data_IF_173142962085
#
_entry.id   IF_173142962085
#
_cell.length_a   1.000
_cell.length_b   1.000
_cell.length_c   1.000
_cell.angle_alpha   90.00
_cell.angle_beta   90.00
_cell.angle_gamma   90.00
#
_symmetry.space_group_name_H-M   'P 1'
#
loop_
_entity.id
_entity.type
_entity.pdbx_description
1 polymer ?
#
# COMPACT_ATOMS: atom_id res chain seq x y z
N UNK A 1 4.14 -6.73 -13.87
CA UNK A 1 3.91 -5.04 -12.71
C UNK A 1 4.81 -4.22 -13.15
N UNK A 2 4.00 -3.34 -13.33
CA UNK A 2 4.19 -1.89 -13.86
C UNK A 2 5.43 -1.47 -12.99
N UNK A 3 6.36 -0.81 -13.26
CA UNK A 3 7.52 -0.23 -12.21
C UNK A 3 6.80 0.88 -11.51
N UNK A 4 6.56 1.07 -10.36
CA UNK A 4 6.43 2.35 -9.50
C UNK A 4 5.28 2.27 -8.85
N UNK A 5 4.99 1.12 -8.33
CA UNK A 5 3.77 0.91 -8.01
C UNK A 5 3.81 0.69 -6.15
N UNK A 6 4.56 -0.28 -6.25
CA UNK A 6 5.76 -0.97 -4.88
C UNK A 6 5.98 -0.03 -4.23
N UNK A 7 7.19 0.35 -4.92
CA UNK A 7 8.05 1.87 -4.66
C UNK A 7 7.45 2.13 -3.46
N UNK A 8 6.59 3.42 -4.15
CA UNK A 8 6.11 4.70 -3.22
C UNK A 8 5.64 3.93 -1.90
N UNK A 9 4.57 2.44 -2.08
CA UNK A 9 4.44 2.62 -0.75
C UNK A 9 5.30 2.19 0.27
N UNK A 10 6.51 1.25 -0.14
CA UNK A 10 7.04 0.72 0.64
C UNK A 10 8.42 1.89 1.33
N UNK A 11 8.57 2.79 0.39
CA UNK A 11 8.92 4.23 0.88
C UNK A 11 7.83 4.85 1.45
N UNK A 12 6.44 5.26 1.88
CA UNK A 12 5.30 5.71 2.90
C UNK A 12 5.37 4.65 3.92
N UNK A 13 5.51 3.21 4.05
CA UNK A 13 6.07 2.26 4.70
C UNK A 13 7.09 2.65 5.52
N UNK A 14 8.40 2.70 5.37
CA UNK A 14 9.33 3.49 5.48
C UNK A 14 9.38 5.22 6.28
N UNK A 15 8.89 6.29 5.49
CA UNK A 15 9.09 7.39 6.34
C UNK A 15 7.71 7.93 7.06
N UNK A 16 6.55 6.97 6.94
CA UNK A 16 5.99 7.19 7.94
C UNK A 16 5.62 6.30 8.93
N UNK A 17 5.82 5.16 8.37
CA UNK A 17 6.04 3.80 9.96
C UNK A 17 7.53 3.67 10.49
N UNK A 18 8.15 2.74 9.95
CA UNK A 18 9.42 2.37 10.56
C UNK A 18 10.16 3.61 11.17
N UNK A 19 10.77 4.72 10.34
CA UNK A 19 11.30 5.92 10.76
C UNK A 19 11.28 6.27 11.70
N UNK A 20 9.71 6.29 12.53
CA UNK A 20 8.98 7.26 13.69
C UNK A 20 9.41 6.40 14.75
N UNK A 21 9.53 5.21 14.14
CA UNK A 21 9.64 4.46 15.71
C UNK A 21 10.92 3.72 16.05
N UNK A 22 11.36 4.14 17.98
CA UNK A 22 12.83 4.16 17.94
C UNK A 22 13.71 2.91 17.70
N UNK A 23 12.75 1.56 17.95
CA UNK A 23 13.30 0.42 17.83
C UNK A 23 13.02 0.03 16.33
N UNK A 24 12.92 0.73 15.59
CA UNK A 24 12.64 -0.09 13.88
C UNK A 24 11.36 -0.94 14.30
N UNK A 25 11.43 -1.81 13.13
CA UNK A 25 9.73 -2.60 12.68
C UNK A 25 10.09 -3.18 11.80
N UNK A 26 9.38 -4.40 11.22
CA UNK A 26 9.39 -4.64 10.21
C UNK A 26 8.38 -4.89 9.26
N UNK A 27 8.26 -4.22 7.81
CA UNK A 27 7.68 -4.02 6.67
C UNK A 27 7.52 -5.79 6.07
N UNK A 28 6.05 -6.30 6.44
CA UNK A 28 5.47 -7.18 6.11
C UNK A 28 5.00 -7.25 4.24
N UNK A 29 5.42 -7.63 3.52
CA UNK A 29 4.78 -7.66 1.65
C UNK A 29 4.72 -9.03 1.42
N UNK A 30 2.90 -10.04 1.62
CA UNK A 30 2.63 -10.20 0.87
C UNK A 30 1.84 -10.06 0.10
N UNK A 31 2.02 -11.45 -1.08
CA UNK A 31 1.58 -11.82 -2.16
C UNK A 31 0.32 -12.48 -2.95
N UNK A 32 -0.42 -12.77 -3.29
CA UNK A 32 -1.42 -13.98 -3.61
C UNK A 32 -1.95 -14.15 -5.17
N UNK A 33 -2.24 -15.04 -5.68
CA UNK A 33 -3.07 -14.56 -7.08
C UNK A 33 -3.95 -15.93 -7.21
N UNK A 34 -5.48 -15.02 -7.46
CA UNK A 34 -6.14 -16.07 -7.19
C UNK A 34 -6.92 -15.83 -8.14
N UNK A 35 -7.94 -16.88 -9.05
CA UNK A 35 -8.72 -16.62 -10.09
C UNK A 35 -8.49 -14.90 -11.08
N UNK A 36 -7.39 -15.20 -11.57
CA UNK A 36 -6.96 -13.88 -12.16
C UNK A 36 -6.55 -13.16 -11.76
N UNK A 37 -6.39 -12.82 -10.19
CA UNK A 37 -6.22 -10.99 -9.47
C UNK A 37 -5.18 -11.19 -8.72
N UNK A 38 -4.62 -10.41 -8.67
CA UNK A 38 -2.95 -10.22 -7.66
C UNK A 38 -3.42 -9.87 -6.56
N UNK A 39 -3.70 -9.77 -5.56
CA UNK A 39 -3.83 -9.16 -4.16
C UNK A 39 -2.01 -9.19 -3.60
N UNK A 40 -2.05 -7.89 -3.32
CA UNK A 40 -0.60 -7.70 -2.73
C UNK A 40 -0.89 -6.70 -1.39
N UNK A 41 -0.42 -7.72 -0.37
CA UNK A 41 -0.82 -6.66 1.54
C UNK A 41 0.45 -6.19 1.63
N UNK A 42 0.77 -5.24 2.16
CA UNK A 42 1.93 -4.42 2.63
C UNK A 42 1.04 -3.96 4.22
N UNK A 43 1.80 -4.27 5.09
CA UNK A 43 1.99 -4.15 6.33
C UNK A 43 3.05 -3.62 7.65
N UNK A 44 3.30 -2.28 8.10
CA UNK A 44 3.90 -2.08 9.01
C UNK A 44 3.54 -1.53 10.04
N UNK A 45 4.44 -1.32 11.34
CA UNK A 45 4.17 -1.00 12.37
C UNK A 45 4.15 0.79 12.55
N UNK A 46 2.99 1.43 12.83
CA UNK A 46 3.48 2.96 13.24
C UNK A 46 3.12 3.62 14.79
N UNK A 47 3.76 4.45 15.01
CA UNK A 47 3.72 5.03 16.54
C UNK A 47 2.40 5.17 16.96
N UNK A 48 1.66 5.08 18.40
CA UNK A 48 0.55 5.43 18.65
C UNK A 48 0.08 6.82 18.12
N UNK A 49 0.62 7.86 18.21
CA UNK A 49 -0.10 8.95 17.50
C UNK A 49 -0.45 9.35 16.20
N UNK A 50 -0.37 7.91 15.80
CA UNK A 50 -0.51 8.04 14.36
C UNK A 50 -2.55 7.99 13.79
N UNK A 51 -3.46 8.43 15.17
CA UNK A 51 -4.44 8.14 15.64
C UNK A 51 -5.32 9.30 14.07
N UNK A 52 -4.25 10.35 13.65
CA UNK A 52 -4.96 10.85 12.40
C UNK A 52 -4.79 10.60 10.90
N UNK A 53 -5.35 10.35 10.18
CA UNK A 53 -5.42 10.27 8.58
C UNK A 53 -4.68 11.28 8.16
N UNK A 54 -3.55 11.60 7.91
CA UNK A 54 -2.92 12.92 7.81
C UNK A 54 -3.25 13.03 6.18
N UNK A 55 -3.59 14.67 6.13
CA UNK A 55 -3.60 15.00 4.45
C UNK A 55 -2.68 14.44 3.64
N UNK A 56 -1.49 14.76 3.69
CA UNK A 56 -0.49 13.98 3.19
C UNK A 56 -0.45 12.28 2.72
N UNK A 57 -1.41 11.19 3.32
CA UNK A 57 -1.53 9.98 3.33
C UNK A 57 -2.49 9.78 2.07
N UNK A 58 -3.20 10.98 1.98
CA UNK A 58 -4.60 10.85 0.90
C UNK A 58 -4.32 11.05 -0.51
N UNK A 59 -2.93 11.66 -0.73
CA UNK A 59 -2.44 12.40 -1.47
C UNK A 59 -1.82 11.28 -2.40
N UNK A 60 -0.83 10.58 -1.88
CA UNK A 60 0.50 9.59 -1.72
C UNK A 60 -1.07 8.63 -2.66
N UNK A 61 -1.76 8.17 -1.26
CA UNK A 61 -2.76 7.17 -1.95
C UNK A 61 -3.49 7.44 -3.23
N UNK A 62 -3.81 8.17 -3.33
CA UNK A 62 -4.42 8.49 -4.86
C UNK A 62 -3.84 9.10 -5.87
N UNK A 63 -2.73 8.76 -6.01
CA UNK A 63 -1.20 9.05 -6.85
C UNK A 63 -1.18 7.50 -7.10
N UNK A 64 -1.14 6.40 -6.15
CA UNK A 64 -0.99 5.20 -6.12
C UNK A 64 -2.38 4.66 -7.27
N UNK A 65 -3.05 4.85 -6.38
CA UNK A 65 -4.67 4.61 -7.23
C UNK A 65 -4.61 5.05 -8.98
N UNK A 66 -4.33 5.91 -9.28
CA UNK A 66 -4.36 6.85 -10.54
C UNK A 66 -3.21 6.06 -11.16
N UNK A 67 -2.10 5.73 -10.62
CA UNK A 67 -1.54 4.83 -11.35
C UNK A 67 -1.98 3.51 -11.57
N UNK A 68 -2.18 2.70 -10.46
CA UNK A 68 -3.02 1.17 -11.00
C UNK A 68 -4.28 1.20 -12.02
N UNK A 69 -4.80 2.63 -12.50
CA UNK A 69 -6.21 2.70 -13.03
C UNK A 69 -5.47 2.83 -14.16
N UNK A 70 -4.28 3.73 -14.66
CA UNK A 70 -3.65 3.86 -16.02
C UNK A 70 -2.70 2.24 -16.40
N UNK A 71 -1.93 1.42 -15.57
CA UNK A 71 -1.73 0.56 -15.65
C UNK A 71 -2.30 -0.97 -16.31
N UNK A 72 -3.77 -0.74 -15.22
CA UNK A 72 -4.53 -2.16 -15.44
C UNK A 72 -6.14 -1.78 -15.42
N UNK A 73 -6.27 -0.51 -15.94
CA UNK A 73 -7.79 -0.15 -16.25
C UNK A 73 -8.64 -0.02 -14.98
N UNK A 74 -9.73 0.38 -14.84
CA UNK A 74 -10.59 0.35 -13.89
C UNK A 74 -11.27 -0.71 -13.17
N UNK A 75 -10.07 -1.66 -13.10
CA UNK A 75 -10.46 -3.21 -12.45
C UNK A 75 -9.77 -3.16 -11.12
N UNK A 76 -8.99 -2.00 -10.53
CA UNK A 76 -7.99 -2.27 -9.44
C UNK A 76 -8.91 -1.34 -8.19
N UNK A 77 -8.01 -1.93 -7.17
CA UNK A 77 -8.44 -1.69 -5.73
C UNK A 77 -7.45 -1.38 -4.58
N UNK A 78 -7.60 -0.23 -3.84
CA UNK A 78 -6.19 -0.05 -3.13
C UNK A 78 -7.30 0.59 -1.67
N UNK A 79 -7.12 -0.21 -0.75
CA UNK A 79 -7.46 -0.32 0.54
C UNK A 79 -6.58 -0.27 1.79
N UNK A 80 -6.85 0.61 2.45
CA UNK A 80 -5.95 1.14 3.78
C UNK A 80 -6.75 1.13 5.15
N UNK A 81 -6.06 0.10 6.28
CA UNK A 81 -6.36 -0.08 7.57
C UNK A 81 -5.62 0.52 8.22
N UNK A 82 -5.81 0.52 9.49
CA UNK A 82 -4.63 1.04 10.75
C UNK A 82 -5.40 0.32 11.58
N UNK A 83 -4.92 -0.95 12.25
CA UNK A 83 -5.71 -1.87 14.01
C UNK A 83 -4.59 -2.09 14.39
N UNK A 84 -4.68 -1.80 15.84
CA UNK A 84 -3.49 -2.20 16.90
C UNK A 84 -1.98 -2.00 16.16
N UNK A 85 -1.83 -0.77 16.02
CA UNK A 85 -0.78 -0.40 15.42
C UNK A 85 -0.08 -0.48 14.60
N UNK A 86 -1.06 -1.19 13.92
CA UNK A 86 -0.32 -1.76 12.28
C UNK A 86 -1.26 -1.15 11.25
N UNK A 87 -0.37 -0.73 10.57
CA UNK A 87 -0.70 0.03 9.16
C UNK A 87 -0.95 -0.99 7.76
N UNK A 88 -2.05 -1.09 7.63
CA UNK A 88 -1.80 -2.24 6.13
C UNK A 88 -2.28 -1.70 4.77
N UNK A 89 -1.87 -1.82 3.60
CA UNK A 89 -1.99 -1.88 2.60
C UNK A 89 -2.56 -2.93 1.36
N UNK A 90 -3.73 -2.95 1.05
CA UNK A 90 -4.05 -3.80 -0.11
C UNK A 90 -4.41 -3.65 -1.51
N UNK A 91 -3.46 -3.91 -2.14
CA UNK A 91 -3.62 -3.51 -4.00
C UNK A 91 -3.84 -4.90 -4.82
N UNK A 92 -5.29 -4.69 -4.79
CA UNK A 92 -5.72 -5.49 -6.02
C UNK A 92 -5.67 -5.10 -7.78
N UNK A 93 -5.25 -5.87 -8.26
CA UNK A 93 -5.39 -6.12 -9.66
C UNK A 93 -5.66 -7.01 -10.57
N UNK A 94 -5.58 -7.11 -11.90
CA UNK A 94 -5.72 -8.34 -12.45
C UNK A 94 -4.69 -8.74 -12.93
N UNK A 95 -4.38 -10.32 -12.68
CA UNK A 95 -3.01 -10.59 -13.24
C UNK A 95 -2.27 -10.74 -14.45
N UNK A 96 -3.66 -10.30 -15.78
CA UNK A 96 -2.95 -9.59 -17.06
C UNK A 96 -3.87 -8.45 -17.15
N UNK A 97 -2.95 -7.37 -17.49
CA UNK A 97 -3.29 -6.19 -17.98
C UNK A 97 -3.83 -5.94 -18.82
N UNK A 98 -5.07 -5.43 -18.89
CA UNK A 98 -5.88 -5.03 -19.93
C UNK A 98 -5.05 -4.13 -20.51
N UNK A 99 -5.04 -4.49 -21.94
CA UNK A 99 -4.57 -3.68 -23.56
C UNK A 99 -5.12 -2.33 -24.09
#
# INVERSE_FOLDING_TARGET
>A
MPPLTLQPLLENAIYHGIERLPEGGIIHVDGDCQEGRVEITLSNPVPDSSSGQHEGNRIAQENIRQRLQIAYGGHTALSTSLEDGVYTVILEFPEVAVA
#
